data_IF_240928564672
#
_entry.id   IF_240928564672
#
_cell.length_a   1.000
_cell.length_b   1.000
_cell.length_c   1.000
_cell.angle_alpha   90.00
_cell.angle_beta   90.00
_cell.angle_gamma   90.00
#
_symmetry.space_group_name_H-M   'P 1'
#
loop_
_entity.id
_entity.type
_entity.pdbx_description
1 polymer ?
#
# COMPACT_ATOMS: atom_id res chain seq x y z
N UNK A 1 -12.19 -45.23 24.31
CA UNK A 1 -12.20 -44.89 23.01
C UNK A 1 -10.92 -44.34 22.23
N UNK A 2 -11.61 -44.82 20.92
CA UNK A 2 -10.98 -44.62 19.70
C UNK A 2 -10.33 -43.06 19.45
N UNK A 3 -9.42 -42.91 19.45
CA UNK A 3 -8.75 -41.82 18.96
C UNK A 3 -8.76 -42.21 16.82
N UNK A 4 -9.58 -41.27 16.17
CA UNK A 4 -9.43 -41.58 14.71
C UNK A 4 -7.94 -40.64 14.31
N UNK A 5 -7.06 -41.58 13.69
CA UNK A 5 -6.07 -41.21 13.21
C UNK A 5 -5.87 -39.84 12.07
N UNK A 6 -5.13 -39.04 12.86
CA UNK A 6 -5.11 -37.85 12.55
C UNK A 6 -4.38 -37.84 10.97
N UNK A 7 -4.35 -37.41 10.29
CA UNK A 7 -3.86 -37.01 8.79
C UNK A 7 -2.73 -36.62 8.77
N UNK A 8 -1.33 -37.20 8.29
CA UNK A 8 -0.62 -36.62 8.54
C UNK A 8 -0.35 -34.87 8.05
N UNK A 9 -1.18 -34.40 6.99
CA UNK A 9 -1.54 -33.35 6.46
C UNK A 9 -2.16 -32.26 7.78
N UNK A 10 -2.62 -32.88 8.61
CA UNK A 10 -2.86 -31.86 10.07
C UNK A 10 -1.75 -32.00 11.01
N UNK A 11 -1.29 -32.75 11.14
CA UNK A 11 -0.05 -32.91 12.16
C UNK A 11 0.87 -31.14 12.46
N UNK A 12 0.63 -30.71 12.83
CA UNK A 12 1.47 -29.49 13.53
C UNK A 12 2.71 -29.84 13.72
N UNK A 13 3.54 -29.06 13.07
CA UNK A 13 5.35 -29.33 12.98
C UNK A 13 5.84 -28.72 14.07
N UNK A 14 5.21 -27.58 14.38
CA UNK A 14 5.95 -26.29 14.92
C UNK A 14 4.87 -26.44 16.56
N UNK A 15 4.98 -26.57 17.65
CA UNK A 15 4.51 -25.96 18.86
C UNK A 15 3.62 -24.60 18.87
N UNK A 16 2.60 -24.53 19.46
CA UNK A 16 1.48 -23.27 19.61
C UNK A 16 2.81 -21.73 19.95
N UNK A 17 3.85 -21.58 20.84
CA UNK A 17 4.52 -20.74 21.17
C UNK A 17 5.75 -19.85 19.66
N UNK A 18 6.21 -21.09 19.34
CA UNK A 18 6.86 -20.87 17.93
C UNK A 18 6.02 -20.37 16.70
N UNK A 19 4.45 -21.18 16.49
CA UNK A 19 4.19 -20.50 15.65
C UNK A 19 3.31 -18.99 15.95
N UNK A 20 3.10 -19.01 16.97
CA UNK A 20 2.85 -17.25 17.75
C UNK A 20 3.90 -16.48 16.94
N UNK A 21 4.61 -16.87 17.67
CA UNK A 21 5.82 -15.64 17.20
C UNK A 21 6.11 -15.01 16.09
N UNK A 22 6.09 -16.53 14.86
CA UNK A 22 6.10 -16.29 13.81
C UNK A 22 5.10 -15.59 12.93
N UNK A 23 3.67 -15.92 13.55
CA UNK A 23 2.51 -15.16 12.65
C UNK A 23 2.18 -14.01 13.27
N UNK A 24 2.42 -13.87 14.01
CA UNK A 24 1.85 -12.45 15.22
C UNK A 24 3.17 -12.17 15.38
N UNK A 25 3.82 -12.35 15.78
CA UNK A 25 5.10 -11.41 16.62
C UNK A 25 5.83 -10.85 15.42
N UNK A 26 6.08 -11.22 14.81
CA UNK A 26 6.71 -10.67 13.81
C UNK A 26 5.63 -9.92 12.27
N UNK A 27 4.44 -10.68 12.39
CA UNK A 27 3.51 -9.25 11.54
C UNK A 27 2.93 -8.28 12.60
N UNK A 28 3.14 -8.05 14.21
CA UNK A 28 2.33 -7.26 14.90
C UNK A 28 2.92 -5.76 14.26
N UNK A 29 2.96 -5.33 12.72
CA UNK A 29 2.90 -3.95 12.22
C UNK A 29 2.21 -3.54 11.59
N UNK A 30 0.99 -3.81 12.15
CA UNK A 30 -0.48 -3.49 11.57
C UNK A 30 -0.72 -1.83 11.45
N UNK A 31 -0.17 -0.85 10.22
CA UNK A 31 -0.32 0.64 11.16
C UNK A 31 -2.06 0.79 10.51
N UNK A 32 -2.94 1.92 10.90
CA UNK A 32 -4.02 2.24 10.17
C UNK A 32 -3.65 2.85 8.95
N UNK A 33 -4.11 2.09 7.79
CA UNK A 33 -3.69 3.00 6.37
C UNK A 33 -5.19 3.22 5.77
N UNK A 34 -5.65 4.87 6.07
CA UNK A 34 -6.59 5.31 5.41
C UNK A 34 -7.30 5.18 3.99
N UNK A 35 -8.08 4.02 4.10
CA UNK A 35 -8.54 3.49 2.82
C UNK A 35 -10.28 4.73 2.23
N UNK A 36 -10.51 5.47 3.10
CA UNK A 36 -10.93 6.64 1.80
C UNK A 36 -10.38 7.43 1.28
N UNK A 37 -8.68 7.24 1.33
CA UNK A 37 -7.88 8.42 0.70
C UNK A 37 -7.58 7.29 -0.88
N UNK A 38 -7.54 8.12 -1.87
CA UNK A 38 -6.60 7.15 -3.13
C UNK A 38 -5.45 8.06 -3.28
N UNK A 39 -4.56 7.20 -3.98
CA UNK A 39 -3.27 8.10 -4.13
C UNK A 39 -2.97 9.29 -5.22
N UNK A 40 -4.25 9.18 -6.08
CA UNK A 40 -4.38 10.45 -7.08
C UNK A 40 -4.98 11.90 -5.76
N UNK A 41 -5.57 11.45 -4.83
CA UNK A 41 -5.97 12.37 -3.40
C UNK A 41 -5.22 12.93 -2.58
N UNK A 42 -4.34 12.26 -2.66
CA UNK A 42 -2.71 12.23 -1.90
C UNK A 42 -2.24 13.63 -2.92
N UNK A 43 -1.51 12.94 -3.67
CA UNK A 43 -1.07 13.67 -4.90
C UNK A 43 -1.86 14.85 -5.08
N UNK A 44 -2.91 15.54 -5.42
CA UNK A 44 -3.39 16.59 -5.56
C UNK A 44 -3.55 17.66 -4.11
N UNK A 45 -3.69 16.78 -2.97
CA UNK A 45 -2.96 17.44 -1.58
C UNK A 45 -1.98 18.34 -1.36
N UNK A 46 -0.70 17.34 -2.02
CA UNK A 46 0.45 17.88 -1.97
C UNK A 46 0.67 19.22 -3.70
N UNK A 47 -0.31 18.73 -4.13
CA UNK A 47 -0.10 20.11 -5.49
C UNK A 47 -0.90 21.14 -4.70
N UNK A 48 -1.74 21.25 -4.07
CA UNK A 48 -2.41 21.93 -3.26
C UNK A 48 -1.74 23.06 -2.29
N UNK A 49 -0.99 22.31 -0.94
CA UNK A 49 -0.32 22.70 -0.91
C UNK A 49 1.55 23.41 -1.08
N UNK A 50 1.75 22.23 -1.38
CA UNK A 50 3.40 23.04 -2.08
C UNK A 50 3.50 22.31 -4.10
N UNK A 51 2.91 23.36 -4.35
CA UNK A 51 2.66 23.67 -6.25
C UNK A 51 4.07 23.60 -6.79
N UNK A 52 4.96 24.41 -6.51
CA UNK A 52 6.71 24.85 -6.62
C UNK A 52 6.91 23.23 -6.42
N UNK A 53 6.83 22.20 -5.54
CA UNK A 53 7.90 21.63 -4.81
C UNK A 53 8.08 20.42 -6.00
N UNK A 54 9.73 19.87 -6.43
CA UNK A 54 9.84 18.65 -7.14
C UNK A 54 8.87 17.44 -6.53
N UNK A 55 8.08 16.65 -7.66
CA UNK A 55 7.44 15.60 -7.84
C UNK A 55 8.29 14.44 -8.20
N UNK A 56 8.66 15.09 -9.70
CA UNK A 56 8.74 14.23 -10.63
C UNK A 56 10.34 14.61 -11.05
N UNK A 57 11.22 13.34 -11.16
CA UNK A 57 12.86 14.07 -11.69
C UNK A 57 12.96 13.16 -12.84
N UNK A 58 13.29 13.06 -14.01
CA UNK A 58 14.07 12.43 -15.34
C UNK A 58 14.77 13.13 -15.86
N UNK A 59 16.22 12.51 -15.50
CA UNK A 59 17.48 13.11 -16.35
C UNK A 59 17.50 14.60 -15.58
N UNK A 60 17.47 15.65 -16.81
CA UNK A 60 17.08 17.04 -16.44
C UNK A 60 16.47 18.00 -16.24
N UNK A 61 14.84 17.19 -16.61
CA UNK A 61 13.89 17.72 -16.18
C UNK A 61 12.85 17.31 -15.21
N UNK A 62 12.54 18.24 -14.47
CA UNK A 62 12.05 18.43 -13.15
C UNK A 62 10.32 19.06 -13.69
N UNK A 63 9.59 17.96 -13.12
CA UNK A 63 8.27 18.58 -12.80
C UNK A 63 7.58 18.79 -11.37
N UNK A 64 7.25 19.96 -11.36
CA UNK A 64 6.49 20.33 -10.00
C UNK A 64 4.76 19.37 -9.91
N UNK A 65 4.51 19.34 -8.31
CA UNK A 65 3.25 18.57 -8.50
C UNK A 65 2.12 18.94 -8.96
N UNK A 66 2.05 20.67 -9.17
CA UNK A 66 1.21 21.35 -9.54
C UNK A 66 1.11 21.28 -11.51
N UNK A 67 1.82 21.09 -11.70
CA UNK A 67 2.56 20.80 -13.46
C UNK A 67 2.17 19.09 -13.98
N UNK A 68 2.21 17.80 -12.45
CA UNK A 68 2.11 16.89 -12.49
C UNK A 68 0.61 16.73 -12.70
N UNK A 69 -0.11 16.82 -11.69
CA UNK A 69 -1.52 17.23 -11.02
C UNK A 69 -2.36 17.97 -12.43
N UNK A 70 -2.29 18.53 -13.26
CA UNK A 70 -2.44 19.23 -14.16
C UNK A 70 -2.50 18.39 -15.59
N UNK A 71 -1.68 17.69 -16.13
CA UNK A 71 -1.08 16.70 -16.72
C UNK A 71 -2.18 16.00 -16.85
N UNK A 72 -2.37 15.29 -15.53
CA UNK A 72 -2.77 13.85 -14.60
C UNK A 72 -4.32 14.22 -15.62
N UNK A 73 -5.01 15.21 -14.57
CA UNK A 73 -6.14 16.21 -14.96
C UNK A 73 -6.59 15.87 -16.60
N UNK A 74 -6.03 16.59 -17.03
CA UNK A 74 -6.10 16.43 -18.85
C UNK A 74 -6.14 15.28 -19.47
N UNK A 75 -5.34 14.09 -19.24
CA UNK A 75 -5.46 12.89 -19.58
C UNK A 75 -6.80 11.94 -19.15
N UNK A 76 -6.68 12.53 -17.91
CA UNK A 76 -8.42 11.63 -17.02
C UNK A 76 -9.41 12.24 -17.82
N UNK A 77 -9.58 13.58 -17.89
CA UNK A 77 -10.78 13.99 -18.88
C UNK A 77 -10.78 13.17 -20.35
N UNK A 78 -9.96 13.09 -21.21
CA UNK A 78 -9.28 12.58 -22.16
C UNK A 78 -9.93 11.19 -22.67
N UNK A 79 -9.77 10.51 -21.14
CA UNK A 79 -9.90 9.30 -21.02
C UNK A 79 -11.43 9.16 -20.77
N UNK A 80 -12.43 9.62 -20.11
CA UNK A 80 -13.40 9.56 -19.94
C UNK A 80 -14.39 10.35 -20.90
N UNK A 81 -13.72 10.73 -21.57
CA UNK A 81 -14.66 11.46 -23.16
C UNK A 81 -15.05 10.17 -23.71
#
# INVERSE_FOLDING_TARGET
EQALPLRLESVAILDAAERNHLLLDFNGNEQPFPQDCTVNALIEAQAASQPDSPAVIQGGHVLTYAQLNERANRLAHYLNA
#
